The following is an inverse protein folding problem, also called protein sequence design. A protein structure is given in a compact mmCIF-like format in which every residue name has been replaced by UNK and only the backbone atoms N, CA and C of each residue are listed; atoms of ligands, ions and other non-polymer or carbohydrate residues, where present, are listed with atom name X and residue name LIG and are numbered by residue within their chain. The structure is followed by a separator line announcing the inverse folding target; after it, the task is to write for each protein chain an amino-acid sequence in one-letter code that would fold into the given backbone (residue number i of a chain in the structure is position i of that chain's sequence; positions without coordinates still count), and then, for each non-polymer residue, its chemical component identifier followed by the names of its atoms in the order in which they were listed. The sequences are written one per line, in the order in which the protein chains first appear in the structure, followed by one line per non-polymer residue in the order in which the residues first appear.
data_IF_421916971335
#
_entry.id   IF_421916971335
#
_cell.length_a   1.000
_cell.length_b   1.000
_cell.length_c   1.000
_cell.angle_alpha   90.00
_cell.angle_beta   90.00
_cell.angle_gamma   90.00
#
_symmetry.space_group_name_H-M   'P 1'
#
loop_
_entity.id
_entity.type
_entity.pdbx_description
1 polymer ?
#
# COMPACT_ATOMS: atom_id res chain seq x y z
N UNK A 1 -10.71 19.91 14.89
CA UNK A 1 -9.59 19.22 14.25
C UNK A 1 -9.96 18.07 13.70
N UNK A 2 -10.32 18.18 11.84
CA UNK A 2 -10.42 16.94 11.05
C UNK A 2 -9.38 15.64 11.28
N UNK A 3 -9.72 14.43 11.35
CA UNK A 3 -9.27 13.28 11.56
C UNK A 3 -9.67 12.61 10.62
N UNK A 4 -8.26 11.59 9.52
CA UNK A 4 -9.30 11.04 8.64
C UNK A 4 -8.46 9.80 8.51
N UNK A 5 -8.67 8.84 9.06
CA UNK A 5 -8.76 7.11 8.90
C UNK A 5 -8.06 6.87 7.71
N UNK A 6 -6.82 6.17 7.16
CA UNK A 6 -6.62 5.69 5.92
C UNK A 6 -6.47 4.23 6.44
N UNK A 7 -6.81 3.85 6.75
CA UNK A 7 -7.12 2.35 7.07
C UNK A 7 -7.01 1.12 6.22
N UNK A 8 -6.16 0.58 5.95
CA UNK A 8 -5.85 -0.51 5.64
C UNK A 8 -6.91 -1.24 4.64
N UNK A 9 -6.73 -1.02 3.09
CA UNK A 9 -7.98 -1.89 2.45
C UNK A 9 -7.90 -3.29 2.05
N UNK A 10 -8.51 -3.95 2.74
CA UNK A 10 -8.68 -5.33 2.64
C UNK A 10 -9.41 -5.96 0.74
N UNK A 11 -10.06 -4.79 0.55
CA UNK A 11 -10.71 -5.06 -1.06
C UNK A 11 -9.47 -4.71 -1.79
N UNK A 12 -9.05 -3.33 -2.02
CA UNK A 12 -8.13 -3.75 -2.95
C UNK A 12 -6.96 -4.36 -2.50
N UNK A 13 -6.35 -5.05 -1.74
CA UNK A 13 -5.50 -6.08 -1.44
C UNK A 13 -5.95 -7.41 -1.90
N UNK A 14 -7.35 -7.76 -1.75
CA UNK A 14 -7.69 -8.78 -2.49
C UNK A 14 -7.77 -8.92 -3.97
N UNK A 15 -7.86 -7.76 -4.89
CA UNK A 15 -8.44 -7.55 -6.09
C UNK A 15 -6.74 -7.45 -6.78
N UNK A 16 -6.18 -7.88 -5.93
CA UNK A 16 -4.44 -7.59 -6.07
C UNK A 16 -3.99 -9.22 -5.99
N UNK A 17 -4.19 -10.03 -5.21
CA UNK A 17 -4.44 -10.88 -4.93
C UNK A 17 -4.74 -11.68 -5.66
N UNK A 18 -5.92 -11.73 -6.47
CA UNK A 18 -6.53 -12.45 -7.50
C UNK A 18 -5.79 -12.32 -9.04
N UNK A 19 -5.23 -11.05 -9.23
CA UNK A 19 -4.25 -10.40 -9.87
C UNK A 19 -2.62 -11.37 -10.14
N UNK A 20 -2.19 -10.97 -9.00
CA UNK A 20 -1.18 -11.86 -9.29
C UNK A 20 -1.39 -13.66 -8.78
N UNK A 21 -2.71 -14.07 -8.27
CA UNK A 21 -2.62 -15.28 -8.29
C UNK A 21 -2.98 -16.36 -9.82
N UNK A 22 -3.80 -15.68 -10.32
CA UNK A 22 -4.02 -15.60 -11.87
C UNK A 22 -2.95 -15.64 -12.37
N UNK A 23 -2.14 -14.11 -12.25
CA UNK A 23 -0.65 -14.43 -13.71
C UNK A 23 -0.09 -15.92 -13.69
N UNK A 24 0.34 -15.84 -11.85
CA UNK A 24 1.39 -17.08 -11.62
C UNK A 24 0.86 -18.30 -12.17
N UNK A 25 -0.67 -18.89 -11.48
CA UNK A 25 -0.98 -19.48 -12.35
C UNK A 25 -1.23 -19.98 -13.80
N UNK A 26 -1.42 -18.75 -14.53
CA UNK A 26 -1.49 -18.98 -15.89
C UNK A 26 -0.28 -19.07 -16.28
N UNK A 27 0.85 -18.26 -16.12
CA UNK A 27 2.59 -18.88 -16.39
C UNK A 27 2.92 -20.45 -15.87
N UNK A 28 2.60 -20.91 -14.53
CA UNK A 28 2.49 -22.18 -14.24
C UNK A 28 1.92 -23.25 -14.98
N UNK A 29 0.71 -22.93 -15.93
CA UNK A 29 -0.04 -23.87 -16.89
C UNK A 29 0.42 -23.72 -18.41
N UNK A 30 1.70 -22.97 -18.90
CA UNK A 30 1.75 -22.59 -19.94
C UNK A 30 1.04 -21.82 -20.72
N UNK A 31 -0.05 -20.71 -20.12
CA UNK A 31 -0.93 -20.14 -21.16
C UNK A 31 -0.19 -18.95 -20.92
N UNK A 32 -0.49 -18.49 -22.70
CA UNK A 32 -0.66 -16.88 -22.58
C UNK A 32 -1.24 -15.94 -21.73
N UNK A 33 -1.02 -15.20 -21.04
CA UNK A 33 -1.24 -14.62 -19.85
C UNK A 33 -1.25 -12.87 -20.51
N UNK A 34 -2.72 -12.82 -21.26
CA UNK A 34 -3.32 -11.03 -21.81
C UNK A 34 -3.44 -10.37 -20.21
N UNK A 35 -2.34 -9.63 -20.38
CA UNK A 35 -1.92 -9.00 -18.60
C UNK A 35 -2.86 -7.51 -18.77
N UNK A 36 -3.65 -7.14 -17.92
CA UNK A 36 -4.21 -5.78 -17.93
C UNK A 36 -3.95 -4.62 -16.74
N UNK A 37 -2.73 -4.28 -17.44
CA UNK A 37 -2.28 -3.04 -16.31
C UNK A 37 -3.05 -2.14 -16.67
N UNK A 38 -3.56 -2.31 -17.36
CA UNK A 38 -4.90 -0.70 -17.31
C UNK A 38 -5.50 -1.05 -15.90
N UNK A 39 -6.20 -2.12 -15.92
CA UNK A 39 -6.85 -2.69 -14.47
C UNK A 39 -6.42 -2.51 -13.23
N UNK A 40 -5.14 -2.61 -13.41
CA UNK A 40 -3.93 -2.60 -12.19
C UNK A 40 -3.83 -0.69 -11.84
N UNK A 41 -3.48 -0.39 -12.99
CA UNK A 41 -3.24 0.68 -12.95
C UNK A 41 -4.92 2.01 -11.74
N UNK A 42 -6.18 1.49 -12.77
CA UNK A 42 -7.25 1.47 -11.82
C UNK A 42 -7.17 1.24 -10.65
N UNK A 43 -6.77 0.01 -9.76
CA UNK A 43 -6.70 -0.64 -8.68
C UNK A 43 -6.22 0.59 -7.48
N UNK A 44 -4.52 1.17 -7.80
CA UNK A 44 -4.27 1.58 -7.22
C UNK A 44 -4.58 3.11 -7.48
N UNK A 45 -4.54 4.02 -8.60
CA UNK A 45 -4.87 5.21 -8.64
C UNK A 45 -6.62 5.26 -8.16
N UNK A 46 -7.73 4.68 -8.02
CA UNK A 46 -9.06 4.88 -7.10
C UNK A 46 -8.71 4.49 -5.61
N UNK A 47 -7.41 4.08 -5.22
CA UNK A 47 -7.66 3.54 -4.20
C UNK A 47 -7.11 4.89 -3.87
N UNK A 48 -6.19 5.81 -3.70
CA UNK A 48 -5.70 6.61 -3.21
C UNK A 48 -6.40 7.80 -3.38
N UNK A 49 -7.02 7.92 -4.92
CA UNK A 49 -8.26 9.41 -4.88
C UNK A 49 -9.10 8.78 -4.12
N UNK A 50 -9.37 7.90 -3.85
CA UNK A 50 -10.86 7.28 -2.53
C UNK A 50 -10.63 7.74 -1.49
N UNK A 51 -9.16 8.21 -0.80
CA UNK A 51 -8.69 8.90 0.46
C UNK A 51 -8.94 10.43 0.14
N UNK A 52 -7.99 10.58 -0.72
CA UNK A 52 -7.92 12.13 -0.52
C UNK A 52 -9.12 12.86 -1.01
N UNK A 53 -10.37 12.17 -1.41
CA UNK A 53 -11.62 12.91 -1.89
C UNK A 53 -12.65 12.72 -0.47
N UNK A 54 -11.74 12.14 0.85
CA UNK A 54 -12.29 12.28 2.09
C UNK A 54 -12.22 13.73 2.73
N UNK A 55 -11.27 14.58 2.28
CA UNK A 55 -11.39 15.81 2.95
C UNK A 55 -11.25 17.18 1.40
N UNK A 56 -10.57 16.75 0.36
CA UNK A 56 -10.85 17.23 -1.10
C UNK A 56 -11.51 17.49 -2.15
N UNK A 57 -11.89 18.19 -2.31
CA UNK A 57 -12.86 17.55 -3.55
C UNK A 57 -12.55 17.64 -4.76
N UNK A 58 -13.41 16.75 -5.76
CA UNK A 58 -12.66 15.71 -6.92
C UNK A 58 -12.10 16.85 -7.86
N UNK A 59 -12.66 17.82 -8.18
CA UNK A 59 -11.63 19.12 -9.18
C UNK A 59 -10.05 19.40 -8.33
N UNK A 60 -9.89 19.29 -7.36
CA UNK A 60 -8.69 19.72 -6.63
C UNK A 60 -7.43 18.34 -6.67
N UNK A 61 -8.12 17.19 -6.73
CA UNK A 61 -7.11 16.63 -6.84
C UNK A 61 -6.02 16.36 -7.83
N UNK A 62 -4.62 16.41 -7.44
CA UNK A 62 -3.98 15.84 -9.18
C UNK A 62 -3.72 14.53 -9.09
N UNK A 63 -4.42 13.99 -10.18
CA UNK A 63 -4.63 12.97 -10.86
C UNK A 63 -3.12 11.99 -11.26
N UNK A 64 -2.54 13.52 -11.95
CA UNK A 64 -1.61 13.65 -12.28
C UNK A 64 -0.04 12.67 -11.22
N UNK A 65 0.13 13.29 -10.02
CA UNK A 65 0.82 12.91 -8.70
C UNK A 65 0.30 11.11 -8.07
N UNK A 66 -1.07 10.94 -8.45
CA UNK A 66 -1.47 9.30 -8.29
C UNK A 66 -1.04 8.89 -9.48
N UNK A 67 -1.13 8.79 -10.80
CA UNK A 67 -0.70 8.38 -12.24
C UNK A 67 0.88 7.92 -11.97
N UNK A 68 1.63 8.97 -11.16
CA UNK A 68 3.16 8.48 -11.62
C UNK A 68 3.24 7.65 -10.47
N UNK A 69 2.61 7.67 -9.02
CA UNK A 69 3.14 6.79 -8.07
C UNK A 69 2.86 5.49 -8.86
N UNK A 70 1.67 5.16 -9.24
CA UNK A 70 1.26 4.04 -9.42
C UNK A 70 1.74 3.47 -11.22
N UNK A 71 2.47 4.63 -11.81
CA UNK A 71 3.02 3.80 -12.84
C UNK A 71 4.93 3.17 -12.01
N UNK A 72 5.27 3.82 -11.21
CA UNK A 72 6.02 3.08 -10.04
C UNK A 72 5.92 1.28 -10.17
N UNK A 73 4.39 1.36 -9.28
CA UNK A 73 3.98 -0.25 -9.09
C UNK A 73 3.94 -1.06 -10.28
N UNK A 74 3.61 -0.39 -11.08
CA UNK A 74 3.20 -1.30 -12.80
C UNK A 74 4.94 -1.58 -12.61
N UNK A 75 5.92 -0.79 -12.93
CA UNK A 75 7.10 -1.15 -13.33
C UNK A 75 7.84 -2.70 -11.98
N UNK A 76 7.24 -2.34 -10.98
CA UNK A 76 7.43 -3.42 -10.11
C UNK A 76 6.62 -4.56 -10.31
N UNK A 77 5.80 -4.88 -10.77
CA UNK A 77 4.92 -5.89 -11.31
C UNK A 77 5.41 -6.74 -12.91
N UNK A 78 6.08 -5.76 -13.66
CA UNK A 78 6.39 -6.20 -14.76
C UNK A 78 7.87 -6.78 -14.55
N UNK A 79 8.17 -6.09 -13.40
CA UNK A 79 10.08 -6.64 -13.42
C UNK A 79 9.35 -8.52 -12.33
N UNK A 80 8.65 -8.44 -11.86
CA UNK A 80 7.76 -9.37 -10.80
C UNK A 80 7.74 -10.81 -12.04
N UNK A 81 6.72 -9.77 -12.64
CA UNK A 81 6.54 -11.05 -13.92
C UNK A 81 7.39 -11.80 -14.44
N UNK A 82 8.49 -10.79 -15.25
CA UNK A 82 9.97 -11.71 -15.72
C UNK A 82 10.94 -12.61 -15.14
N UNK A 83 11.07 -12.24 -13.57
CA UNK A 83 11.70 -12.95 -12.70
C UNK A 83 10.84 -14.39 -12.42
N UNK A 84 9.32 -14.03 -12.07
CA UNK A 84 8.49 -15.06 -11.92
C UNK A 84 8.79 -16.24 -12.84
N UNK A 85 8.80 -15.98 -14.28
CA UNK A 85 8.73 -17.42 -15.45
C UNK A 85 9.59 -17.76 -15.56
N UNK A 86 11.32 -17.83 -14.63
CA UNK A 86 12.35 -18.07 -14.63
C UNK A 86 12.29 -18.57 -13.66
N UNK A 87 11.69 -18.54 -12.29
CA UNK A 87 11.29 -18.99 -11.18
C UNK A 87 10.66 -19.99 -11.23
N UNK A 88 9.75 -20.17 -12.29
CA UNK A 88 8.65 -21.10 -12.43
C UNK A 88 9.20 -22.80 -13.38
N UNK A 89 9.95 -22.05 -13.89
CA UNK A 89 10.62 -23.33 -15.38
C UNK A 89 11.88 -23.88 -14.12
N UNK A 90 12.47 -23.54 -13.37
CA UNK A 90 13.77 -23.68 -12.33
C UNK A 90 13.12 -25.09 -11.87
N UNK A 91 11.87 -24.71 -11.01
CA UNK A 91 10.93 -25.33 -9.75
C UNK A 91 9.86 -26.34 -10.56
N UNK A 92 9.65 -26.55 -11.84
CA UNK A 92 8.64 -26.61 -12.37
C UNK A 92 8.18 -28.07 -11.71
N UNK A 93 9.01 -29.11 -11.26
CA UNK A 93 9.18 -30.69 -10.80
C UNK A 93 8.89 -30.56 -9.21
N UNK A 94 8.82 -29.53 -8.50
CA UNK A 94 8.27 -29.62 -7.51
C UNK A 94 6.74 -29.54 -7.15
N UNK A 95 6.83 -30.70 -6.40
CA UNK A 95 5.06 -31.11 -5.96
C UNK A 95 4.49 -29.93 -5.14
N UNK A 96 5.50 -28.69 -4.74
CA UNK A 96 4.60 -27.71 -3.54
C UNK A 96 4.51 -26.18 -4.30
N UNK A 97 4.88 -26.29 -5.77
CA UNK A 97 5.15 -25.39 -6.54
C UNK A 97 4.09 -24.52 -6.36
N UNK A 98 2.96 -24.87 -6.59
CA UNK A 98 1.54 -24.42 -7.08
C UNK A 98 1.24 -23.36 -5.31
N UNK A 99 1.83 -23.97 -4.24
CA UNK A 99 1.16 -23.34 -3.02
C UNK A 99 2.27 -22.51 -2.78
N UNK A 100 3.61 -22.51 -2.92
CA UNK A 100 4.02 -21.50 -3.18
C UNK A 100 4.41 -19.94 -3.90
N UNK A 101 3.26 -20.88 -5.24
CA UNK A 101 3.33 -19.86 -6.06
C UNK A 101 2.10 -19.15 -5.59
N UNK A 102 0.83 -19.70 -4.85
CA UNK A 102 -0.22 -19.03 -4.10
C UNK A 102 0.74 -18.04 -2.98
N UNK A 103 1.43 -18.11 -2.02
CA UNK A 103 1.70 -17.68 -1.25
C UNK A 103 2.53 -16.16 -1.42
N UNK A 104 3.34 -16.59 -2.52
CA UNK A 104 3.93 -15.43 -3.43
C UNK A 104 3.11 -14.57 -3.79
N UNK A 105 2.15 -14.88 -4.68
CA UNK A 105 0.91 -13.97 -4.54
C UNK A 105 0.30 -13.46 -3.66
N UNK A 106 0.25 -13.65 -2.52
CA UNK A 106 -0.60 -12.62 -1.32
C UNK A 106 0.52 -12.33 -0.70
N UNK A 107 1.55 -12.83 -0.07
CA UNK A 107 2.77 -11.61 0.18
C UNK A 107 2.94 -10.18 -0.91
N UNK A 108 2.95 -10.72 -2.37
CA UNK A 108 2.97 -9.77 -3.48
C UNK A 108 1.64 -8.88 -3.75
N UNK A 109 0.63 -8.86 -3.16
CA UNK A 109 -0.76 -8.23 -3.13
C UNK A 109 -0.85 -7.18 -2.01
N UNK A 110 -0.19 -7.64 -0.90
CA UNK A 110 0.27 -6.84 0.70
C UNK A 110 1.40 -5.83 -0.12
N UNK A 111 2.18 -6.91 0.09
CA UNK A 111 3.43 -5.52 -0.19
C UNK A 111 3.49 -4.76 -1.10
N UNK A 112 2.63 -4.67 -2.13
CA UNK A 112 2.83 -3.65 -3.66
C UNK A 112 1.26 -2.63 -2.72
N UNK A 113 0.75 -3.10 -2.39
CA UNK A 113 -0.44 -2.31 -1.93
C UNK A 113 -0.01 -1.30 -0.47
N UNK A 114 1.02 -1.81 0.45
CA UNK A 114 1.93 -1.22 1.46
C UNK A 114 3.00 -0.51 0.68
N UNK A 115 3.77 -0.46 -0.58
CA UNK A 115 4.35 0.24 -1.07
C UNK A 115 4.23 1.63 -2.00
N UNK A 116 2.63 1.21 -2.44
CA UNK A 116 1.97 2.49 -2.79
C UNK A 116 1.67 3.27 -2.30
N UNK A 117 0.74 2.62 -0.84
CA UNK A 117 0.42 3.41 0.33
C UNK A 117 1.27 4.37 1.18
N UNK A 118 2.55 3.78 1.24
CA UNK A 118 3.61 4.74 1.51
C UNK A 118 4.16 5.86 0.94
N UNK A 119 4.50 5.77 -0.38
CA UNK A 119 4.24 6.86 -1.55
C UNK A 119 3.43 7.70 -1.42
N UNK A 120 2.00 7.46 -1.25
CA UNK A 120 0.63 8.17 -1.24
C UNK A 120 0.63 8.88 -0.09
N UNK A 121 1.30 8.31 0.84
CA UNK A 121 1.60 9.13 2.28
C UNK A 121 2.91 9.98 2.05
N UNK A 122 4.01 9.62 1.97
CA UNK A 122 5.32 10.61 1.11
C UNK A 122 5.08 11.41 0.65
N UNK A 123 4.13 11.22 -0.75
CA UNK A 123 4.32 12.39 -2.01
C UNK A 123 3.11 13.01 -2.04
N UNK A 124 1.81 12.51 -1.23
CA UNK A 124 0.76 13.34 -1.61
C UNK A 124 0.32 14.27 -0.36
N UNK A 125 -0.03 12.93 0.74
CA UNK A 125 -0.50 13.16 2.02
C UNK A 125 0.53 14.38 2.53
N UNK A 126 1.86 13.97 2.85
CA UNK A 126 2.59 15.00 3.37
C UNK A 126 2.54 16.58 2.80
N UNK A 127 2.26 16.46 1.96
CA UNK A 127 1.83 17.86 1.12
C UNK A 127 0.46 18.84 1.76
N UNK A 128 -0.11 17.93 2.39
CA UNK A 128 -1.76 18.40 2.87
C UNK A 128 -1.91 18.18 4.09
N UNK A 129 -1.24 18.22 4.96
CA UNK A 129 -1.12 17.46 6.52
C UNK A 129 0.38 18.13 6.72
N UNK A 130 0.87 17.87 8.60
CA UNK A 130 2.11 17.67 8.69
C UNK A 130 1.88 16.90 9.99
N UNK A 131 1.08 15.50 10.71
CA UNK A 131 0.64 15.33 11.50
C UNK A 131 -0.07 14.04 11.47
N UNK A 132 0.44 12.75 11.39
CA UNK A 132 -0.21 11.39 11.45
C UNK A 132 -0.02 10.50 12.64
N UNK A 133 -1.29 9.73 13.24
CA UNK A 133 -1.30 8.92 14.35
C UNK A 133 -0.93 7.43 13.54
N UNK A 134 0.20 6.63 14.03
CA UNK A 134 0.44 5.14 13.30
C UNK A 134 -0.82 3.99 14.04
N UNK A 135 -1.46 3.65 13.52
CA UNK A 135 -2.39 2.71 13.87
C UNK A 135 -2.14 1.12 13.38
N UNK A 136 -1.83 0.23 13.85
CA UNK A 136 -1.48 -1.59 13.67
C UNK A 136 -2.87 -2.12 13.61
N UNK A 137 -2.82 -3.14 12.84
CA UNK A 137 -3.74 -4.41 12.86
C UNK A 137 -4.73 -4.80 14.37
N UNK A 138 -3.38 -4.66 15.03
CA UNK A 138 -3.73 -5.78 16.30
C UNK A 138 -3.58 -7.23 16.17
N UNK A 139 -2.81 -7.50 15.57
CA UNK A 139 -3.41 -8.82 15.20
C UNK A 139 -1.77 -9.50 15.28
N UNK A 140 -1.58 -10.76 15.45
CA UNK A 140 -0.26 -11.57 15.72
C UNK A 140 0.61 -11.58 14.47
N UNK A 141 0.58 -11.03 13.85
CA UNK A 141 1.53 -10.91 12.68
C UNK A 141 2.22 -9.17 12.87
N UNK A 142 1.55 -8.65 13.59
CA UNK A 142 2.73 -7.12 13.67
C UNK A 142 3.46 -7.44 14.01
N UNK A 143 4.85 -6.93 13.63
CA UNK A 143 5.56 -6.70 14.15
C UNK A 143 5.65 -5.72 15.88
N UNK A 144 6.64 -6.23 16.82
CA UNK A 144 6.79 -5.39 18.30
C UNK A 144 7.06 -4.39 17.74
N UNK A 145 8.13 -3.84 17.10
CA UNK A 145 8.50 -2.89 16.52
C UNK A 145 7.67 -1.76 16.13
N UNK A 146 6.91 -2.32 15.46
CA UNK A 146 5.10 -1.69 15.01
C UNK A 146 4.29 -1.63 16.02
N UNK A 147 4.09 -2.35 16.89
CA UNK A 147 2.88 -2.23 18.28
C UNK A 147 3.60 -1.10 19.09
N UNK A 148 5.05 -0.89 19.19
CA UNK A 148 5.24 0.42 20.16
C UNK A 148 4.74 1.60 19.71
N UNK A 149 4.64 1.61 18.01
CA UNK A 149 3.93 2.84 17.50
C UNK A 149 2.59 3.18 17.49
N UNK A 150 1.99 1.80 17.69
CA UNK A 150 0.21 2.26 17.50
C UNK A 150 -0.17 3.15 18.89
N UNK A 151 -0.71 4.15 17.71
CA UNK A 151 -1.29 5.58 18.43
C UNK A 151 -0.25 6.64 18.81
N UNK A 152 1.08 6.46 18.28
CA UNK A 152 1.68 7.59 18.86
C UNK A 152 1.99 8.26 17.75
N UNK A 153 1.84 9.66 17.39
CA UNK A 153 1.98 10.62 16.51
C UNK A 153 2.86 11.02 16.49
N UNK A 154 3.28 11.53 14.73
CA UNK A 154 4.50 11.79 14.16
C UNK A 154 3.96 12.72 13.57
N UNK A 155 5.30 13.72 13.45
CA UNK A 155 5.12 14.45 12.59
C UNK A 155 5.92 14.05 11.11
N UNK A 156 5.49 14.45 9.37
CA UNK A 156 6.20 13.26 8.49
C UNK A 156 7.75 13.65 8.56
N UNK A 157 8.90 14.75 9.38
CA UNK A 157 9.79 14.70 8.66
C UNK A 157 10.24 14.12 10.21
N UNK A 158 9.67 13.50 11.32
CA UNK A 158 10.54 12.87 12.43
C UNK A 158 10.08 11.36 12.28
N UNK A 159 9.16 11.27 11.76
CA UNK A 159 8.75 9.62 11.40
C UNK A 159 10.10 8.70 10.85
N UNK A 160 10.83 7.68 11.25
CA UNK A 160 11.85 6.99 10.64
C UNK A 160 11.35 6.63 9.87
N UNK A 161 9.98 5.50 9.91
CA UNK A 161 9.67 5.12 8.92
C UNK A 161 7.83 5.28 9.12
N UNK A 162 7.24 5.01 7.87
CA UNK A 162 5.82 5.01 7.26
C UNK A 162 5.08 4.38 7.37
N UNK A 163 3.85 3.73 8.01
CA UNK A 163 3.09 3.16 7.30
C UNK A 163 3.55 2.41 6.11
N UNK A 164 2.87 0.75 6.10
CA UNK A 164 3.31 0.50 4.64
C UNK A 164 4.45 0.33 3.87
N UNK A 165 5.67 0.92 4.63
CA UNK A 165 7.42 1.13 4.34
C UNK A 165 7.51 -0.19 3.84
N UNK A 166 7.25 -1.03 5.25
CA UNK A 166 8.05 -2.39 5.79
C UNK A 166 7.40 -3.57 4.87
N UNK A 167 8.27 -4.89 4.57
CA UNK A 167 7.76 -5.80 3.71
C UNK A 167 6.22 -6.42 4.48
N UNK A 168 5.07 -6.58 3.51
CA UNK A 168 4.19 -7.28 4.10
C UNK A 168 3.60 -6.31 5.34
N UNK A 169 3.79 -4.70 5.64
CA UNK A 169 2.91 -4.02 6.45
C UNK A 169 1.18 -3.61 6.01
N UNK A 170 0.60 -3.45 7.30
CA UNK A 170 -0.50 -3.02 6.69
C UNK A 170 -1.26 -1.67 7.90
N UNK A 171 -0.18 -1.99 8.26
CA UNK A 171 -0.34 -0.76 9.15
C UNK A 171 -0.99 0.68 8.67
N UNK A 172 -1.70 1.65 8.94
CA UNK A 172 -1.91 3.06 8.50
C UNK A 172 -1.92 3.88 9.41
N UNK A 173 -1.92 4.95 8.98
CA UNK A 173 -2.15 6.86 9.41
C UNK A 173 -3.78 6.71 9.51
N UNK A 174 -3.75 7.27 11.08
CA UNK A 174 -4.97 8.52 11.30
C UNK A 174 -4.21 10.06 10.87
N UNK A 175 -4.78 10.68 9.84
CA UNK A 175 -3.75 11.75 9.50
C UNK A 175 -4.56 13.26 10.21
N UNK A 176 -4.27 13.75 10.40
CA UNK A 176 -4.60 15.07 11.40
C UNK A 176 -4.88 16.51 10.78
N UNK A 177 -5.87 16.75 10.53
CA UNK A 177 -5.93 18.33 9.06
C UNK A 177 -6.41 19.45 10.73
N UNK A 178 -5.37 19.71 11.41
CA UNK A 178 -5.67 20.92 12.61
C UNK A 178 -5.66 22.35 11.67
N UNK A 179 -6.85 22.98 11.85
CA UNK A 179 -7.18 24.48 11.39
C UNK A 179 -6.80 25.72 12.28
N UNK A 180 -6.49 25.18 13.57
CA UNK A 180 -6.26 26.37 15.03
C UNK A 180 -4.46 26.21 15.43
N UNK A 181 -4.05 27.16 15.76
CA UNK A 181 -3.05 27.09 16.70
C UNK A 181 -2.68 26.32 17.97
N UNK A 182 -4.23 26.51 18.53
CA UNK A 182 -4.44 25.31 19.92
C UNK A 182 -4.54 24.02 19.40
N UNK A 183 -5.55 23.55 18.38
CA UNK A 183 -5.11 22.22 17.96
C UNK A 183 -3.96 21.90 17.44
N UNK A 184 -2.33 22.89 17.04
CA UNK A 184 -1.47 22.37 16.52
C UNK A 184 -0.80 22.36 18.17
N UNK A 185 -0.88 22.47 18.89
CA UNK A 185 -0.38 22.44 20.14
C UNK A 185 -1.16 21.35 20.87
N UNK A 186 -2.40 21.05 20.72
CA UNK A 186 -2.56 19.91 21.54
C UNK A 186 -2.30 18.85 20.85
N UNK A 187 -1.71 18.62 19.47
CA UNK A 187 -1.26 17.75 19.10
C UNK A 187 0.21 17.12 19.40
N UNK A 188 1.20 18.31 19.60
CA UNK A 188 2.55 18.74 19.77
C UNK A 188 2.65 17.71 20.95
N UNK A 189 1.94 18.29 22.17
CA UNK A 189 1.91 17.90 23.83
C UNK A 189 1.42 16.29 24.04
N UNK A 190 1.33 15.85 22.85
CA UNK A 190 0.63 14.04 22.70
C UNK A 190 1.84 13.45 21.90
N UNK A 191 2.21 14.74 20.83
CA UNK A 191 3.24 13.56 20.25
C UNK A 191 4.87 13.23 20.29
#
# INVERSE_FOLDING_TARGET
MIKIDFKWNHKAEKRLFNFFRRTAFSMFSGKKTDINYSNLMKIFVNYSISYEKKFKKAKDIDVKKHTKIAVKQIKEIKDWQNNLNNYIEENKEKTDLKDKLRNNAKFRARNMLGNYYKDFLKEIIASESEYFEWNTMGDERVRPTHEERDGVIYNWDNAEIVPGEEAGCRCWATVYFPETKEEIEDINQNS
#
